data_IF_042883241236
#
_entry.id   IF_042883241236
#
_cell.length_a   1.000
_cell.length_b   1.000
_cell.length_c   1.000
_cell.angle_alpha   90.00
_cell.angle_beta   90.00
_cell.angle_gamma   90.00
#
_symmetry.space_group_name_H-M   'P 1'
#
loop_
_entity.id
_entity.type
_entity.pdbx_description
1 polymer ?
#
# COMPACT_ATOMS: atom_id res chain seq x y z
N UNK A 1 24.60 3.22 17.12
CA UNK A 1 24.26 4.55 16.72
C UNK A 1 22.98 4.31 15.70
N UNK A 2 21.55 4.43 16.05
CA UNK A 2 20.97 3.50 15.44
C UNK A 2 20.59 4.07 14.43
N UNK A 3 20.97 3.69 13.30
CA UNK A 3 20.24 4.64 11.83
C UNK A 3 18.72 4.54 11.87
N UNK A 4 18.16 5.80 11.23
CA UNK A 4 16.85 5.68 11.17
C UNK A 4 16.03 4.42 10.45
N UNK A 5 16.99 3.79 9.81
CA UNK A 5 16.68 2.30 9.10
C UNK A 5 16.36 1.14 9.86
N UNK A 6 16.93 1.59 11.21
CA UNK A 6 17.10 -0.20 12.39
C UNK A 6 15.41 -0.14 12.76
N UNK A 7 15.20 1.36 13.15
CA UNK A 7 13.58 1.16 13.29
C UNK A 7 12.98 0.59 12.59
N UNK A 8 12.68 1.01 11.24
CA UNK A 8 12.03 0.44 10.52
C UNK A 8 12.33 -1.53 10.00
N UNK A 9 13.58 -1.85 10.67
CA UNK A 9 13.73 -3.09 10.48
C UNK A 9 12.96 -3.39 11.55
N UNK A 10 13.23 -2.96 13.07
CA UNK A 10 12.73 -3.52 14.00
C UNK A 10 11.35 -3.31 13.83
N UNK A 11 10.10 -2.65 13.32
CA UNK A 11 8.88 -2.51 13.11
C UNK A 11 8.92 -3.27 11.68
N UNK A 12 9.09 -4.21 11.22
CA UNK A 12 8.72 -4.88 9.58
C UNK A 12 7.77 -5.61 10.32
N UNK A 13 6.61 -6.03 9.75
CA UNK A 13 5.22 -6.94 10.03
C UNK A 13 4.59 -6.49 11.14
N UNK A 14 4.76 -5.12 11.98
CA UNK A 14 4.37 -4.59 12.96
C UNK A 14 3.24 -3.63 12.17
N UNK A 15 1.99 -3.32 12.80
CA UNK A 15 1.48 -2.03 12.08
C UNK A 15 1.85 -0.71 12.35
N UNK A 16 1.94 -0.07 11.43
CA UNK A 16 2.43 1.36 11.25
C UNK A 16 1.47 2.18 10.74
N UNK A 17 2.13 3.55 11.17
CA UNK A 17 1.23 4.90 10.68
C UNK A 17 1.77 5.60 9.97
N UNK A 18 2.32 5.97 8.72
CA UNK A 18 2.75 6.58 7.67
C UNK A 18 2.28 7.90 7.60
N UNK A 19 3.00 8.83 7.54
CA UNK A 19 2.57 10.68 7.57
C UNK A 19 3.30 10.60 6.04
N UNK A 20 2.65 11.58 5.49
CA UNK A 20 3.05 11.86 3.61
C UNK A 20 3.28 13.30 3.94
N UNK A 21 4.31 13.63 3.03
CA UNK A 21 4.21 15.60 2.68
C UNK A 21 3.22 16.16 1.94
N UNK A 22 1.98 15.46 1.41
CA UNK A 22 0.65 16.17 1.37
C UNK A 22 -0.41 16.54 2.62
N UNK A 23 0.36 15.54 4.02
CA UNK A 23 -0.71 15.68 5.22
C UNK A 23 -2.00 14.09 5.24
N UNK A 24 -1.64 13.52 4.07
CA UNK A 24 -2.22 12.54 4.47
C UNK A 24 -1.30 11.04 5.03
N UNK A 25 -2.19 10.19 5.66
CA UNK A 25 -1.81 9.45 6.36
C UNK A 25 -2.33 8.23 6.66
N UNK A 26 -1.85 7.10 6.37
CA UNK A 26 -1.43 5.82 6.01
C UNK A 26 -1.36 4.81 7.15
N UNK A 27 -1.88 3.89 7.11
CA UNK A 27 -2.35 2.97 8.67
C UNK A 27 -1.70 1.40 7.36
N UNK A 28 -0.76 0.78 8.10
CA UNK A 28 -1.35 -0.70 7.79
C UNK A 28 0.05 -1.53 8.15
N UNK A 29 0.07 -2.72 8.17
CA UNK A 29 1.17 -3.38 8.51
C UNK A 29 2.53 -3.69 7.58
N UNK A 30 3.82 -3.26 8.17
CA UNK A 30 5.17 -2.79 6.90
C UNK A 30 5.58 -4.20 6.62
N UNK A 31 5.08 -4.46 5.15
CA UNK A 31 5.35 -5.71 4.53
C UNK A 31 7.04 -5.42 4.24
N UNK A 32 7.18 -4.29 4.20
CA UNK A 32 8.74 -3.87 3.22
C UNK A 32 9.50 -2.52 3.48
N UNK A 33 10.53 -2.14 3.49
CA UNK A 33 10.90 -0.62 3.22
C UNK A 33 12.63 -0.89 2.39
N UNK A 34 13.04 -0.05 1.97
CA UNK A 34 14.17 0.36 1.12
C UNK A 34 15.33 1.61 1.81
N UNK A 35 16.15 1.65 1.01
CA UNK A 35 17.23 2.65 1.62
C UNK A 35 16.63 3.96 1.15
N UNK A 36 15.96 4.23 -0.05
CA UNK A 36 14.87 5.55 -0.20
C UNK A 36 14.31 5.84 0.64
N UNK A 37 13.79 4.96 1.29
CA UNK A 37 12.59 5.01 2.35
C UNK A 37 11.26 4.70 1.62
N UNK A 38 11.29 3.94 0.67
CA UNK A 38 9.99 3.44 0.31
C UNK A 38 9.34 2.48 1.16
N UNK A 39 7.88 2.25 1.48
CA UNK A 39 7.46 1.43 2.39
C UNK A 39 6.64 0.84 1.57
N UNK A 40 6.24 -0.83 2.06
CA UNK A 40 5.18 -1.32 1.60
C UNK A 40 3.99 -1.79 2.87
N UNK A 41 3.15 -0.98 2.71
CA UNK A 41 2.10 -1.48 3.52
C UNK A 41 1.11 -2.75 3.26
N UNK A 42 0.74 -3.35 4.05
CA UNK A 42 -0.29 -4.22 3.95
C UNK A 42 -1.41 -4.25 4.45
N UNK A 43 -3.08 -4.29 3.21
CA UNK A 43 -4.52 -3.51 3.79
C UNK A 43 -4.57 -4.51 5.64
N UNK A 44 -4.34 -3.40 6.35
CA UNK A 44 -5.41 -4.04 7.98
C UNK A 44 -6.38 -3.41 7.64
N UNK A 45 -7.31 -4.54 8.61
CA UNK A 45 -8.89 -4.06 8.50
C UNK A 45 -9.27 -2.77 9.14
N UNK A 46 -8.44 -2.26 10.09
CA UNK A 46 -8.61 -0.89 10.59
C UNK A 46 -7.85 -0.08 10.26
N UNK A 47 -7.01 0.01 8.66
CA UNK A 47 -5.88 1.19 8.47
C UNK A 47 -6.23 1.87 7.49
N UNK A 48 -7.43 1.85 6.62
CA UNK A 48 -7.50 2.19 5.39
C UNK A 48 -7.86 3.64 5.76
N UNK A 49 -6.76 4.49 5.59
CA UNK A 49 -7.17 6.18 5.20
C UNK A 49 -7.49 6.15 2.94
N UNK A 50 -8.14 6.15 2.81
CA UNK A 50 -8.85 6.87 1.82
C UNK A 50 -8.18 7.88 0.81
N UNK A 51 -6.76 7.09 0.85
CA UNK A 51 -5.77 8.49 0.02
C UNK A 51 -4.78 7.56 -1.01
N UNK A 52 -4.39 7.98 -1.60
CA UNK A 52 -3.50 7.35 -3.17
C UNK A 52 -4.11 6.24 -3.71
N UNK A 53 -4.81 6.81 -4.77
CA UNK A 53 -5.15 6.13 -6.23
C UNK A 53 -4.96 4.25 -5.61
N UNK A 54 -6.06 3.60 -5.87
CA UNK A 54 -6.08 2.87 -7.37
C UNK A 54 -6.16 3.21 -8.40
N UNK A 55 -4.81 2.86 -8.42
CA UNK A 55 -4.51 2.85 -10.01
C UNK A 55 -4.95 1.08 -10.18
N UNK A 56 -6.08 0.97 -9.65
CA UNK A 56 -6.98 0.42 -10.59
C UNK A 56 -6.92 0.65 -12.04
N UNK A 57 -6.49 0.41 -13.02
CA UNK A 57 -6.70 0.21 -14.45
C UNK A 57 -8.06 1.80 -14.65
N UNK A 58 -7.47 2.60 -15.19
CA UNK A 58 -8.93 3.40 -15.47
C UNK A 58 -9.54 2.65 -16.37
N UNK A 59 -10.83 2.32 -16.29
CA UNK A 59 -11.74 1.98 -17.10
C UNK A 59 -11.52 1.76 -18.71
N UNK A 60 -12.04 0.30 -18.82
CA UNK A 60 -12.63 -0.06 -19.96
C UNK A 60 -13.71 -1.02 -20.02
N UNK A 61 -15.02 -0.99 -19.05
CA UNK A 61 -16.27 -1.96 -19.73
C UNK A 61 -16.09 -1.46 -21.16
N UNK A 62 -15.20 -2.16 -22.21
CA UNK A 62 -16.09 -1.76 -23.55
C UNK A 62 -16.51 -3.35 -23.48
N UNK A 63 -17.60 -3.34 -23.37
CA UNK A 63 -18.13 -4.97 -24.25
C UNK A 63 -18.40 -4.91 -25.47
N UNK A 64 -17.93 -6.10 -25.53
CA UNK A 64 -17.52 -6.71 -26.52
C UNK A 64 -18.44 -8.19 -26.44
N UNK A 65 -19.41 -7.86 -27.03
CA UNK A 65 -20.50 -9.28 -27.24
C UNK A 65 -20.00 -10.23 -27.78
N UNK A 66 -19.34 -11.01 -27.10
CA UNK A 66 -18.31 -11.97 -28.42
C UNK A 66 -18.01 -12.89 -27.50
N UNK A 67 -18.46 -14.47 -27.22
CA UNK A 67 -17.46 -15.31 -27.68
C UNK A 67 -17.35 -15.85 -26.38
N UNK A 68 -18.14 -16.65 -25.15
CA UNK A 68 -17.68 -18.39 -24.67
C UNK A 68 -16.99 -18.17 -23.18
N UNK A 69 -18.40 -18.15 -22.53
CA UNK A 69 -18.11 -19.47 -21.17
C UNK A 69 -16.95 -19.38 -20.36
N UNK A 70 -16.70 -18.74 -19.55
CA UNK A 70 -16.73 -19.28 -18.25
C UNK A 70 -16.06 -18.41 -16.87
N UNK A 71 -17.35 -18.61 -16.44
CA UNK A 71 -17.61 -17.63 -15.16
C UNK A 71 -16.77 -18.66 -14.11
N UNK A 72 -15.66 -18.38 -13.69
CA UNK A 72 -14.97 -18.38 -12.96
C UNK A 72 -14.88 -17.05 -11.78
N UNK A 73 -14.79 -17.95 -10.60
CA UNK A 73 -14.76 -16.55 -9.20
C UNK A 73 -13.54 -15.82 -9.52
N UNK A 74 -13.71 -14.65 -9.70
CA UNK A 74 -13.00 -13.48 -9.51
C UNK A 74 -12.28 -13.96 -8.36
N UNK A 75 -10.97 -14.50 -8.47
CA UNK A 75 -10.01 -14.36 -6.99
C UNK A 75 -9.82 -12.79 -6.30
N UNK A 76 -10.01 -12.39 -5.53
CA UNK A 76 -9.80 -11.17 -4.80
C UNK A 76 -7.56 -11.05 -5.15
N UNK A 77 -8.22 -9.29 -5.41
CA UNK A 77 -6.23 -9.29 -5.91
C UNK A 77 -5.92 -8.92 -4.44
N UNK A 78 -4.79 -9.17 -3.56
CA UNK A 78 -3.92 -9.08 -2.88
C UNK A 78 -3.91 -7.34 -2.71
N UNK A 79 -4.59 -6.66 -2.14
CA UNK A 79 -4.26 -5.15 -2.47
C UNK A 79 -3.09 -4.27 -1.49
N UNK A 80 -1.68 -5.03 -2.18
CA UNK A 80 -0.68 -4.34 -1.23
C UNK A 80 -0.54 -2.50 -1.74
N UNK A 81 0.13 -1.80 -0.15
CA UNK A 81 -0.20 -0.31 -0.86
C UNK A 81 1.44 -0.05 -0.66
N UNK A 82 2.08 0.87 -1.93
CA UNK A 82 3.45 0.87 -1.64
C UNK A 82 3.51 2.95 -1.66
N UNK A 83 4.54 3.06 -0.45
CA UNK A 83 4.30 4.49 -0.46
C UNK A 83 5.95 5.09 -1.25
N UNK A 84 6.17 5.93 -1.98
CA UNK A 84 7.25 6.33 -2.36
C UNK A 84 8.00 7.06 -1.14
N UNK A 85 9.56 6.82 -0.87
CA UNK A 85 10.17 7.84 0.38
C UNK A 85 10.24 8.63 0.56
N UNK A 86 10.40 9.43 -0.39
CA UNK A 86 10.37 10.87 -1.28
C UNK A 86 9.53 11.76 -0.21
N UNK A 87 8.02 10.68 -0.12
CA UNK A 87 6.97 11.53 0.26
C UNK A 87 6.55 11.04 1.84
N UNK A 88 7.23 10.25 1.93
CA UNK A 88 7.46 9.53 3.48
C UNK A 88 7.88 10.80 4.27
N UNK A 89 7.26 11.43 5.36
CA UNK A 89 7.49 12.38 6.69
C UNK A 89 7.83 12.17 7.71
N UNK A 90 6.87 11.07 8.26
CA UNK A 90 7.08 10.10 9.75
C UNK A 90 6.47 9.05 9.72
N UNK A 91 7.43 8.18 9.91
CA UNK A 91 6.55 6.77 10.55
C UNK A 91 6.46 6.39 11.77
N UNK A 92 5.43 6.03 12.43
CA UNK A 92 5.12 6.01 14.25
C UNK A 92 4.37 4.44 14.23
N UNK A 93 5.34 3.52 14.84
CA UNK A 93 4.40 2.09 15.58
C UNK A 93 3.02 2.70 16.27
#
# INVERSE_FOLDING_TARGET
MGRPLDVLEETLGETVTVRLKGGEIHAGALAGYDQHLNVVLDPVAGGAVEGGTGAGPPDATAAEPGHGAANGPIEPVDSTTIIRGDNVVSVTT
#
